data_IF_157038605419
#
_entry.id   IF_157038605419
#
_cell.length_a   1.000
_cell.length_b   1.000
_cell.length_c   1.000
_cell.angle_alpha   90.00
_cell.angle_beta   90.00
_cell.angle_gamma   90.00
#
_symmetry.space_group_name_H-M   'P 1'
#
loop_
_entity.id
_entity.type
_entity.pdbx_description
1 polymer ?
#
# COMPACT_ATOMS: atom_id res chain seq x y z
N UNK A 1 24.91 -15.46 -16.68
CA UNK A 1 24.40 -15.23 -15.62
C UNK A 1 24.44 -13.81 -15.96
N UNK A 2 23.33 -12.99 -15.60
CA UNK A 2 23.58 -11.17 -15.23
C UNK A 2 23.47 -11.30 -13.76
N UNK A 3 24.63 -10.69 -13.71
CA UNK A 3 25.05 -10.12 -11.86
C UNK A 3 23.65 -9.71 -11.03
N UNK A 4 23.00 -10.06 -10.25
CA UNK A 4 22.21 -9.01 -9.48
C UNK A 4 22.53 -8.34 -8.83
N UNK A 5 22.92 -6.91 -9.09
CA UNK A 5 22.72 -5.96 -8.25
C UNK A 5 21.70 -5.12 -7.51
N UNK A 6 22.41 -4.70 -6.43
CA UNK A 6 21.75 -3.65 -5.71
C UNK A 6 21.51 -2.35 -6.45
N UNK A 7 20.75 -1.21 -6.52
CA UNK A 7 20.98 -0.02 -6.94
C UNK A 7 19.98 0.81 -5.27
N UNK A 8 20.60 2.14 -5.14
CA UNK A 8 19.30 3.44 -4.79
C UNK A 8 18.82 3.69 -6.01
N UNK A 9 17.75 4.14 -6.13
CA UNK A 9 16.76 4.59 -7.31
C UNK A 9 15.36 4.98 -6.97
N UNK A 10 15.07 6.43 -7.69
CA UNK A 10 14.10 6.41 -7.71
C UNK A 10 12.56 5.88 -8.56
N UNK A 11 11.75 5.17 -8.06
CA UNK A 11 10.87 4.37 -8.76
C UNK A 11 9.72 4.50 -8.86
N UNK A 12 9.20 5.13 -10.13
CA UNK A 12 7.91 5.43 -10.33
C UNK A 12 7.15 4.30 -11.03
N UNK A 13 5.42 4.16 -10.30
CA UNK A 13 4.76 3.19 -10.32
C UNK A 13 3.44 4.06 -10.99
N UNK A 14 2.56 3.29 -11.60
CA UNK A 14 1.64 4.45 -12.73
C UNK A 14 0.86 2.95 -13.02
N UNK A 15 -0.88 3.30 -13.25
CA UNK A 15 -1.81 2.07 -12.88
C UNK A 15 -3.20 3.04 -13.19
N UNK A 16 -3.85 2.63 -13.97
CA UNK A 16 -5.29 3.19 -14.43
C UNK A 16 -6.42 3.07 -13.10
N UNK A 17 -6.62 3.26 -12.95
CA UNK A 17 -8.02 3.54 -11.65
C UNK A 17 -9.09 3.22 -13.01
N UNK A 18 -9.50 1.91 -12.24
CA UNK A 18 -11.14 1.13 -12.59
C UNK A 18 -10.70 0.60 -14.60
N UNK A 19 -9.34 -0.09 -14.54
CA UNK A 19 -9.30 -0.71 -15.58
C UNK A 19 -10.43 -1.25 -16.27
N UNK A 20 -10.58 -2.74 -15.70
CA UNK A 20 -11.55 -4.01 -16.06
C UNK A 20 -13.05 -3.35 -16.43
N UNK A 21 -13.23 -2.23 -15.50
CA UNK A 21 -14.46 -1.78 -16.08
C UNK A 21 -14.37 -0.70 -17.29
N UNK A 22 -13.42 -0.01 -17.90
CA UNK A 22 -13.37 0.33 -19.38
C UNK A 22 -13.06 -0.75 -20.31
N UNK A 23 -12.50 -1.16 -20.17
CA UNK A 23 -12.72 -3.16 -20.63
C UNK A 23 -13.52 -3.34 -21.21
N UNK A 24 -14.47 -3.59 -20.20
CA UNK A 24 -15.78 -4.42 -19.98
C UNK A 24 -16.84 -3.41 -21.14
N UNK A 25 -16.50 -2.08 -20.76
CA UNK A 25 -17.59 -1.16 -21.98
C UNK A 25 -16.84 -0.91 -23.41
N UNK A 26 -15.76 -0.49 -23.43
CA UNK A 26 -15.20 -0.85 -24.98
C UNK A 26 -13.87 -1.33 -24.95
N UNK A 27 -13.44 -2.61 -25.06
CA UNK A 27 -11.96 -3.37 -24.96
C UNK A 27 -11.30 -2.70 -25.92
N UNK A 28 -11.27 -2.59 -27.56
CA UNK A 28 -10.84 -2.19 -28.45
C UNK A 28 -9.96 -0.78 -28.30
N UNK A 29 -11.28 0.20 -27.67
CA UNK A 29 -11.09 1.37 -27.89
C UNK A 29 -10.05 1.83 -26.58
N UNK A 30 -10.53 1.17 -25.36
CA UNK A 30 -10.08 1.40 -24.05
C UNK A 30 -8.25 0.44 -24.22
N UNK A 31 -8.13 -0.11 -25.15
CA UNK A 31 -6.94 -1.01 -25.27
C UNK A 31 -5.65 0.15 -26.39
N UNK A 32 -6.54 0.60 -27.42
CA UNK A 32 -6.10 2.34 -28.25
C UNK A 32 -6.04 2.85 -27.30
N UNK A 33 -6.60 3.40 -26.34
CA UNK A 33 -6.18 4.76 -25.75
C UNK A 33 -5.31 4.19 -24.57
N UNK A 34 -5.18 2.87 -23.85
CA UNK A 34 -4.13 2.76 -23.01
C UNK A 34 -2.60 2.70 -23.78
N UNK A 35 -2.47 2.42 -24.89
CA UNK A 35 -0.79 2.28 -25.81
C UNK A 35 -0.85 3.84 -25.72
N UNK A 36 -1.77 4.64 -26.53
CA UNK A 36 -1.30 6.33 -26.72
C UNK A 36 -1.00 6.85 -25.29
N UNK A 37 -1.43 6.64 -24.46
CA UNK A 37 -1.16 7.37 -23.08
C UNK A 37 0.14 6.74 -22.32
N UNK A 38 0.50 5.40 -22.68
CA UNK A 38 1.36 4.66 -22.16
C UNK A 38 2.94 5.59 -23.35
N UNK A 39 2.91 5.79 -24.63
CA UNK A 39 3.63 5.99 -25.32
C UNK A 39 4.35 7.27 -24.86
N UNK A 40 2.94 8.01 -24.61
CA UNK A 40 3.01 9.74 -24.09
C UNK A 40 3.61 9.70 -22.49
N UNK A 41 3.27 8.44 -21.80
CA UNK A 41 4.16 8.65 -20.76
C UNK A 41 5.59 8.31 -21.00
N UNK A 42 5.63 7.47 -21.49
CA UNK A 42 7.20 7.23 -22.02
C UNK A 42 7.79 8.03 -22.74
N UNK A 43 7.67 8.66 -23.55
CA UNK A 43 8.26 10.15 -23.77
C UNK A 43 8.97 11.05 -22.82
N UNK A 44 7.76 11.44 -22.35
CA UNK A 44 7.99 12.30 -21.14
C UNK A 44 9.21 11.44 -19.44
N UNK A 45 8.71 10.52 -19.64
CA UNK A 45 10.16 9.66 -18.46
C UNK A 45 11.64 9.73 -19.47
N UNK A 46 11.46 9.50 -20.83
CA UNK A 46 12.78 9.56 -21.19
C UNK A 46 13.10 11.33 -21.01
N UNK A 47 12.22 12.16 -21.37
CA UNK A 47 12.87 13.61 -21.67
C UNK A 47 13.27 14.34 -20.10
N UNK A 48 12.66 13.71 -19.04
CA UNK A 48 13.08 13.72 -17.21
C UNK A 48 14.48 13.04 -17.73
N UNK A 49 14.81 11.91 -18.42
CA UNK A 49 16.25 11.65 -17.63
C UNK A 49 16.03 10.35 -17.09
N UNK A 50 14.75 9.39 -17.06
CA UNK A 50 14.01 8.25 -16.77
C UNK A 50 14.01 7.25 -17.50
N UNK A 51 13.62 5.78 -17.47
CA UNK A 51 13.90 5.04 -18.20
C UNK A 51 12.46 3.98 -17.68
N UNK A 52 11.47 3.39 -18.62
CA UNK A 52 10.42 2.41 -18.48
C UNK A 52 10.64 1.30 -18.24
N UNK A 53 10.65 0.93 -17.21
CA UNK A 53 11.46 -0.95 -16.79
C UNK A 53 10.31 -1.62 -17.14
N UNK A 54 9.21 -1.57 -17.12
CA UNK A 54 8.46 -2.89 -17.54
C UNK A 54 6.77 -2.12 -17.65
N UNK A 55 5.96 -2.77 -18.44
CA UNK A 55 4.28 -2.57 -18.25
C UNK A 55 3.72 -4.02 -18.34
N UNK A 56 2.91 -3.96 -17.22
CA UNK A 56 2.22 -4.87 -17.23
C UNK A 56 0.82 -5.15 -16.78
N UNK A 57 0.15 -5.46 -17.79
CA UNK A 57 -1.61 -5.20 -17.94
C UNK A 57 -1.38 -3.96 -18.77
N UNK A 58 -1.82 -2.67 -17.38
CA UNK A 58 -2.27 -1.60 -17.24
C UNK A 58 -1.23 -0.58 -16.19
N UNK A 59 -0.45 -0.97 -15.95
CA UNK A 59 0.45 -1.04 -14.76
C UNK A 59 2.02 -0.21 -15.64
N UNK A 60 2.76 0.52 -15.06
CA UNK A 60 3.72 0.96 -15.80
C UNK A 60 4.95 1.36 -14.75
N UNK A 61 5.89 0.87 -14.70
CA UNK A 61 6.65 1.15 -14.18
C UNK A 61 8.32 1.75 -14.69
N UNK A 62 8.35 2.71 -14.00
CA UNK A 62 10.06 3.27 -14.67
C UNK A 62 10.85 4.04 -13.38
N UNK A 63 11.85 3.71 -13.82
CA UNK A 63 13.18 4.45 -12.42
C UNK A 63 13.96 5.73 -13.16
N UNK A 64 14.44 6.16 -12.12
CA UNK A 64 14.83 7.66 -12.26
C UNK A 64 16.58 7.69 -11.70
N UNK A 65 16.71 8.12 -12.03
CA UNK A 65 18.39 8.49 -11.30
C UNK A 65 18.17 9.80 -10.29
N UNK A 66 17.45 10.50 -10.68
CA UNK A 66 16.65 12.11 -9.75
C UNK A 66 15.55 12.26 -9.50
N UNK A 67 15.39 11.98 -8.00
CA UNK A 67 13.74 12.53 -7.37
C UNK A 67 13.12 13.02 -7.84
N UNK A 68 13.80 14.65 -7.97
CA UNK A 68 13.07 16.25 -8.51
C UNK A 68 12.83 15.62 -9.81
N UNK A 69 13.58 15.09 -11.43
CA UNK A 69 12.92 14.36 -12.09
C UNK A 69 12.13 13.71 -12.20
N UNK A 70 11.70 12.39 -11.06
CA UNK A 70 10.50 11.52 -11.45
C UNK A 70 9.70 12.38 -11.21
N UNK A 71 9.44 13.47 -10.12
CA UNK A 71 8.39 14.08 -9.74
C UNK A 71 8.08 15.17 -10.54
N UNK A 72 8.93 15.43 -11.58
CA UNK A 72 8.38 16.64 -13.09
C UNK A 72 7.86 16.02 -13.96
N UNK A 73 8.38 15.05 -14.00
CA UNK A 73 8.16 13.39 -15.15
C UNK A 73 6.63 13.67 -14.94
N UNK A 74 6.25 12.88 -13.18
CA UNK A 74 4.72 12.65 -13.07
C UNK A 74 3.62 13.83 -13.45
N UNK A 75 4.14 14.90 -12.24
CA UNK A 75 3.15 16.27 -12.71
C UNK A 75 3.04 16.62 -14.29
N UNK A 76 3.99 16.24 -15.28
CA UNK A 76 3.93 16.49 -16.86
C UNK A 76 2.70 15.40 -17.33
N UNK A 77 3.19 14.28 -17.28
CA UNK A 77 2.34 12.93 -17.20
C UNK A 77 0.97 13.31 -17.21
N UNK A 78 0.52 13.66 -15.88
CA UNK A 78 -0.67 13.73 -15.37
C UNK A 78 -0.99 15.45 -16.05
N UNK A 79 -0.79 16.29 -16.50
CA UNK A 79 -1.41 17.25 -17.07
C UNK A 79 -1.51 16.93 -18.64
N UNK A 80 -0.64 15.83 -19.11
CA UNK A 80 -0.89 15.77 -20.30
C UNK A 80 -1.93 14.96 -20.62
N UNK A 81 -1.86 13.74 -19.85
CA UNK A 81 -3.13 13.24 -19.98
C UNK A 81 -4.40 13.68 -19.71
N UNK A 82 -4.48 14.68 -18.61
CA UNK A 82 -5.58 15.28 -18.19
C UNK A 82 -6.30 15.80 -19.52
N UNK A 83 -5.48 17.05 -20.29
CA UNK A 83 -5.93 17.19 -21.43
C UNK A 83 -6.31 16.63 -22.72
N UNK A 84 -5.60 15.63 -22.20
CA UNK A 84 -6.15 14.23 -23.73
C UNK A 84 -7.50 14.01 -23.22
N UNK A 85 -7.91 13.88 -21.77
CA UNK A 85 -9.30 13.08 -21.11
C UNK A 85 -10.10 14.48 -21.48
N UNK A 86 -9.86 15.60 -21.66
CA UNK A 86 -10.29 16.84 -21.75
C UNK A 86 -11.27 16.48 -23.25
N UNK A 87 -10.82 16.11 -23.87
CA UNK A 87 -11.09 15.63 -25.35
C UNK A 87 -12.19 14.29 -25.62
N UNK A 88 -12.59 13.56 -24.35
CA UNK A 88 -12.80 12.40 -24.49
C UNK A 88 -14.70 12.52 -23.55
N UNK A 89 -15.33 11.97 -23.99
CA UNK A 89 -16.33 11.61 -23.41
C UNK A 89 -16.23 11.04 -21.77
N UNK A 90 -17.15 11.50 -20.38
CA UNK A 90 -16.92 10.92 -19.29
C UNK A 90 -16.78 9.72 -19.08
N UNK A 91 -17.48 8.64 -19.20
CA UNK A 91 -16.86 7.41 -19.95
C UNK A 91 -15.98 6.89 -19.98
N UNK A 92 -15.78 7.05 -21.19
CA UNK A 92 -14.13 6.89 -21.85
C UNK A 92 -13.18 7.62 -21.35
N UNK A 93 -12.73 8.16 -20.42
CA UNK A 93 -11.67 9.17 -19.76
C UNK A 93 -10.78 7.77 -18.90
N UNK A 94 -9.45 8.04 -18.91
CA UNK A 94 -8.72 6.65 -18.51
C UNK A 94 -7.92 7.82 -17.28
N UNK A 95 -8.19 7.42 -15.89
CA UNK A 95 -7.17 8.25 -15.48
C UNK A 95 -6.37 7.24 -14.88
N UNK A 96 -5.07 7.82 -14.57
CA UNK A 96 -3.68 7.02 -13.92
C UNK A 96 -3.61 7.40 -12.62
N UNK A 97 -3.08 6.79 -11.67
CA UNK A 97 -2.83 7.00 -10.64
C UNK A 97 -1.31 6.58 -10.30
N UNK A 98 -0.59 7.83 -10.25
CA UNK A 98 1.01 7.16 -9.81
C UNK A 98 1.35 7.73 -8.60
N UNK A 99 2.61 6.93 -7.73
CA UNK A 99 3.29 6.53 -7.20
C UNK A 99 4.65 6.89 -7.29
N UNK A 100 5.32 7.21 -6.29
CA UNK A 100 7.01 7.68 -6.33
C UNK A 100 7.66 7.07 -4.83
N UNK A 101 8.81 6.44 -5.30
CA UNK A 101 9.08 6.17 -4.24
C UNK A 101 11.09 6.65 -3.92
N UNK A 102 11.70 6.57 -3.37
CA UNK A 102 13.04 6.57 -3.54
C UNK A 102 13.71 5.22 -2.39
N UNK A 103 14.50 4.32 -2.96
CA UNK A 103 14.66 3.45 -1.97
C UNK A 103 15.45 2.24 -3.21
N UNK A 104 15.87 1.19 -1.98
CA UNK A 104 17.04 0.38 -2.68
C UNK A 104 16.13 -0.57 -3.55
N UNK A 105 16.52 -1.07 -4.63
CA UNK A 105 16.06 -1.98 -5.67
C UNK A 105 17.00 -3.07 -5.83
N UNK A 106 16.33 -4.24 -6.04
CA UNK A 106 17.63 -5.17 -6.99
C UNK A 106 17.26 -5.04 -8.59
N UNK A 107 18.21 -4.79 -9.54
CA UNK A 107 18.52 -4.50 -10.67
C UNK A 107 19.00 -6.27 -11.28
N UNK A 108 18.13 -6.52 -11.82
CA UNK A 108 18.13 -8.16 -12.36
C UNK A 108 17.63 -7.85 -14.36
N UNK A 109 18.80 -7.78 -14.90
CA UNK A 109 18.77 -7.28 -16.53
C UNK A 109 18.02 -6.07 -16.53
N UNK A 110 16.92 -6.31 -17.32
CA UNK A 110 16.12 -4.79 -17.49
C UNK A 110 15.16 -4.25 -16.59
N UNK A 111 15.03 -5.30 -15.84
CA UNK A 111 13.40 -4.98 -14.55
C UNK A 111 14.56 -4.69 -13.08
N UNK A 112 13.64 -4.43 -12.30
CA UNK A 112 13.80 -3.86 -11.17
C UNK A 112 12.89 -4.45 -10.10
N UNK A 113 12.92 -4.90 -8.81
CA UNK A 113 12.37 -6.10 -8.09
C UNK A 113 12.79 -5.42 -6.44
N UNK A 114 11.97 -5.59 -5.27
CA UNK A 114 12.36 -5.41 -3.53
C UNK A 114 11.64 -4.66 -2.94
N UNK A 115 11.78 -3.53 -2.12
CA UNK A 115 10.43 -2.79 -1.22
C UNK A 115 10.29 -1.45 -1.54
N UNK A 116 11.35 -1.11 -2.39
CA UNK A 116 11.24 0.12 -2.89
C UNK A 116 10.43 0.02 -4.32
N UNK A 117 10.17 -0.92 -4.94
CA UNK A 117 9.20 -0.82 -6.02
C UNK A 117 7.62 -1.04 -5.43
N UNK A 118 7.42 -2.14 -4.07
CA UNK A 118 6.06 -2.57 -3.34
C UNK A 118 5.70 -1.38 -3.05
N UNK A 119 6.90 -0.36 -2.60
CA UNK A 119 6.09 1.13 -1.77
C UNK A 119 5.69 1.75 -2.55
N UNK A 120 6.34 1.82 -4.01
CA UNK A 120 5.88 2.69 -5.03
C UNK A 120 4.39 2.41 -5.42
N UNK A 121 4.12 1.33 -5.65
CA UNK A 121 3.13 0.19 -6.22
C UNK A 121 2.49 0.47 -5.37
N UNK A 122 2.09 0.67 -3.76
CA UNK A 122 1.37 0.82 -2.72
C UNK A 122 0.72 1.76 -2.43
N UNK A 123 1.66 3.14 -2.57
CA UNK A 123 1.34 4.96 -2.76
C UNK A 123 0.55 4.94 -4.48
N UNK A 124 1.09 4.55 -5.12
CA UNK A 124 -0.09 3.94 -6.60
C UNK A 124 -1.34 4.15 -6.03
N UNK A 125 -1.52 2.66 -5.53
CA UNK A 125 -2.77 2.34 -5.65
C UNK A 125 -3.61 2.72 -4.37
N UNK A 126 -3.16 3.58 -3.35
CA UNK A 126 -3.75 4.75 -2.94
C UNK A 126 -4.02 5.97 -3.10
N UNK A 127 -3.07 6.39 -4.51
CA UNK A 127 -3.64 7.84 -5.01
C UNK A 127 -4.72 8.19 -5.74
N UNK A 128 -4.95 9.57 -5.49
CA UNK A 128 -6.49 9.90 -6.38
C UNK A 128 -6.52 9.72 -7.88
N UNK A 129 -7.42 9.17 -8.36
CA UNK A 129 -7.61 9.13 -9.57
C UNK A 129 -6.58 10.53 -10.41
N UNK A 130 -6.00 10.19 -11.33
CA UNK A 130 -5.40 11.74 -11.92
C UNK A 130 -3.96 12.20 -10.82
N UNK A 131 -4.23 11.34 -9.50
CA UNK A 131 -3.36 11.98 -8.75
C UNK A 131 -1.79 11.14 -8.37
N UNK A 132 -0.73 11.88 -7.44
CA UNK A 132 0.12 11.55 -7.52
C UNK A 132 0.73 11.40 -6.14
N UNK A 133 1.17 10.45 -5.43
CA UNK A 133 1.69 10.07 -4.11
C UNK A 133 3.32 9.89 -4.20
N UNK A 134 3.62 10.21 -3.19
CA UNK A 134 5.20 10.24 -2.89
C UNK A 134 5.58 9.78 -1.39
N UNK A 135 6.38 8.84 -1.40
CA UNK A 135 6.71 8.94 -0.04
C UNK A 135 7.47 10.16 0.41
N UNK A 136 8.06 9.91 1.84
CA UNK A 136 8.67 10.67 3.15
C UNK A 136 10.31 11.15 2.15
N UNK A 137 11.03 10.17 2.05
CA UNK A 137 12.18 9.80 1.49
C UNK A 137 12.17 10.90 -0.04
N UNK A 138 11.11 10.73 -0.56
CA UNK A 138 11.05 11.37 -1.72
C UNK A 138 10.89 13.23 -1.45
N UNK A 139 9.85 13.69 -1.03
CA UNK A 139 9.43 14.44 -0.12
C UNK A 139 10.21 15.43 0.55
N UNK A 140 11.46 15.20 1.33
CA UNK A 140 12.56 15.69 1.41
C UNK A 140 13.42 16.02 0.50
N UNK A 141 13.40 15.13 -0.35
CA UNK A 141 14.22 15.54 -1.41
C UNK A 141 13.73 16.71 -2.37
N UNK A 142 12.33 17.24 -2.76
CA UNK A 142 11.98 17.87 -3.52
C UNK A 142 11.07 18.95 -3.60
N UNK A 143 10.98 18.94 -1.62
CA UNK A 143 10.17 19.91 -1.23
C UNK A 143 10.47 21.79 -1.33
N UNK A 144 12.03 21.69 -1.83
CA UNK A 144 12.20 22.81 -1.99
C UNK A 144 12.69 22.98 -3.23
N UNK A 145 12.42 22.33 -4.59
CA UNK A 145 12.78 22.13 -5.25
C UNK A 145 12.05 21.68 -6.70
N UNK A 146 10.64 21.91 -6.23
CA UNK A 146 9.71 21.51 -7.30
C UNK A 146 8.69 22.28 -6.77
N UNK A 147 7.80 23.22 -7.53
CA UNK A 147 6.89 24.19 -7.37
C UNK A 147 5.85 24.07 -7.38
N UNK A 148 5.46 23.18 -6.45
CA UNK A 148 3.80 22.66 -5.97
C UNK A 148 3.74 22.59 -4.67
N UNK A 149 2.66 22.19 -4.04
CA UNK A 149 2.09 22.36 -2.77
C UNK A 149 2.29 20.88 -2.50
N UNK A 150 2.82 20.52 -1.42
CA UNK A 150 2.27 18.86 -0.94
C UNK A 150 1.35 18.89 0.22
N UNK A 151 0.62 17.90 0.47
CA UNK A 151 -0.66 17.75 1.38
C UNK A 151 0.41 16.49 2.32
N UNK A 152 0.55 16.40 3.79
CA UNK A 152 0.62 15.17 4.47
C UNK A 152 -0.51 14.03 4.88
N UNK A 153 -0.47 13.06 4.06
CA UNK A 153 -1.64 12.16 4.29
C UNK A 153 -1.73 10.86 5.19
N UNK A 154 -0.67 11.04 6.30
CA UNK A 154 -0.17 10.08 7.36
C UNK A 154 0.82 8.77 6.83
N UNK A 155 -0.06 7.95 7.71
CA UNK A 155 1.44 7.02 7.50
C UNK A 155 0.24 5.63 6.41
N UNK A 156 0.93 5.50 5.49
CA UNK A 156 0.49 4.10 4.82
C UNK A 156 1.07 2.48 5.36
N UNK A 157 0.02 2.09 5.78
CA UNK A 157 0.49 0.63 5.96
C UNK A 157 0.83 -0.26 4.26
N UNK A 158 2.05 -0.89 4.24
CA UNK A 158 2.59 -1.62 3.36
C UNK A 158 2.76 -2.38 3.81
N UNK A 159 2.38 -3.71 3.10
CA UNK A 159 1.91 -5.65 2.98
C UNK A 159 3.08 -5.65 3.10
N UNK A 160 3.81 -6.75 4.31
CA UNK A 160 4.75 -7.39 4.55
C UNK A 160 5.91 -5.83 4.66
N UNK A 161 5.54 -5.02 5.12
CA UNK A 161 6.92 -3.79 5.68
C UNK A 161 6.30 -3.40 6.43
N UNK A 162 7.13 -3.50 8.05
CA UNK A 162 6.51 -3.77 9.40
C UNK A 162 6.71 -1.76 9.90
N UNK A 163 7.52 -1.04 8.91
CA UNK A 163 7.81 0.41 9.00
C UNK A 163 6.53 0.86 8.09
N UNK A 164 5.63 1.82 8.84
CA UNK A 164 4.59 2.36 8.15
C UNK A 164 5.72 3.66 7.13
N UNK A 165 4.72 4.11 6.22
CA UNK A 165 5.45 4.72 4.93
C UNK A 165 4.61 6.14 5.54
N UNK A 166 5.47 7.37 5.75
CA UNK A 166 4.46 8.39 5.73
C UNK A 166 4.79 9.05 4.08
N UNK A 167 3.17 9.41 4.02
CA UNK A 167 3.09 9.85 2.69
C UNK A 167 2.44 11.32 2.43
N UNK A 168 2.97 11.39 0.99
CA UNK A 168 2.46 13.27 0.81
C UNK A 168 1.64 13.34 -0.68
N UNK A 169 0.46 13.65 -0.79
CA UNK A 169 0.04 14.08 -2.02
C UNK A 169 0.30 15.31 -2.80
N UNK A 170 1.07 14.91 -4.07
CA UNK A 170 0.94 16.35 -5.10
C UNK A 170 -0.03 17.32 -5.65
N UNK A 171 0.27 18.67 -5.25
CA UNK A 171 -1.23 18.94 -5.72
C UNK A 171 -0.33 19.84 -6.93
N UNK A 172 -1.29 19.53 -8.22
CA UNK A 172 -1.20 19.83 -9.65
C UNK A 172 -1.71 21.31 -10.32
N UNK A 173 -1.29 22.37 -10.93
CA UNK A 173 -2.40 23.07 -11.36
C UNK A 173 -2.97 24.46 -10.38
N UNK A 174 -4.18 24.93 -10.52
CA UNK A 174 -4.91 25.80 -9.47
C UNK A 174 -5.64 25.47 -7.96
N UNK A 175 -5.46 23.80 -7.73
CA UNK A 175 -5.57 23.41 -6.69
C UNK A 175 -4.02 23.70 -5.51
N UNK A 176 -2.81 23.60 -6.56
CA UNK A 176 -1.97 24.68 -5.92
C UNK A 176 -1.83 25.79 -5.21
N UNK A 177 -2.71 26.66 -5.68
CA UNK A 177 -2.85 28.30 -4.84
C UNK A 177 -3.86 28.17 -3.91
N UNK A 178 -4.39 27.03 -3.55
CA UNK A 178 -5.24 27.09 -2.22
C UNK A 178 -4.96 26.35 -0.74
N UNK A 179 -4.25 26.77 0.25
CA UNK A 179 -4.30 26.31 1.09
C UNK A 179 -5.31 25.82 2.07
N UNK A 180 -5.50 24.28 1.88
CA UNK A 180 -6.25 23.87 2.67
C UNK A 180 -5.76 24.09 3.88
N UNK A 181 -6.51 24.83 4.91
CA UNK A 181 -6.37 25.22 5.69
C UNK A 181 -6.15 23.97 6.83
N UNK A 182 -5.17 22.72 7.08
CA UNK A 182 -5.19 22.50 8.04
C UNK A 182 -6.24 22.70 9.18
N UNK A 183 -7.01 22.07 9.43
CA UNK A 183 -7.39 22.11 10.76
C UNK A 183 -7.09 21.21 11.32
N UNK A 184 -5.36 21.90 11.90
CA UNK A 184 -5.01 21.47 12.84
C UNK A 184 -5.84 20.41 13.90
N UNK A 185 -5.50 19.16 14.57
CA UNK A 185 -6.60 19.25 15.91
C UNK A 185 -6.47 20.10 16.94
N UNK A 186 -7.36 20.29 17.36
CA UNK A 186 -7.24 21.39 18.01
C UNK A 186 -6.64 20.61 19.33
N UNK A 187 -5.11 21.30 19.97
CA UNK A 187 -5.13 20.62 21.20
C UNK A 187 -5.66 20.08 22.19
N UNK A 188 -6.29 19.11 22.26
CA UNK A 188 -7.05 18.72 23.82
C UNK A 188 -6.38 19.89 24.90
N UNK A 189 -7.55 20.89 24.80
CA UNK A 189 -7.49 21.79 25.68
C UNK A 189 -7.36 21.20 26.76
N UNK A 190 -5.58 22.41 27.08
CA UNK A 190 -4.82 21.72 28.15
C UNK A 190 -5.64 22.28 29.56
N UNK A 191 -5.98 21.23 30.54
CA UNK A 191 -6.83 21.54 31.42
C UNK A 191 -6.23 22.31 32.11
N UNK A 192 -6.71 23.49 32.79
CA UNK A 192 -6.45 24.86 33.55
C UNK A 192 -5.68 24.36 34.75
N UNK A 193 -4.55 24.70 34.73
CA UNK A 193 -3.26 24.73 35.66
C UNK A 193 -3.98 24.95 37.41
N UNK A 194 -4.75 23.73 37.24
CA UNK A 194 -5.19 23.60 39.04
C UNK A 194 -3.87 23.83 39.91
N UNK A 195 -3.65 24.13 40.83
CA UNK A 195 -2.20 24.19 41.52
C UNK A 195 -1.87 23.05 41.99
N UNK A 196 -1.70 21.95 42.29
CA UNK A 196 -0.97 20.92 42.52
C UNK A 196 -0.79 21.14 44.11
N UNK A 197 -1.60 20.70 45.42
CA UNK A 197 -1.30 20.69 46.31
C UNK A 197 -1.10 19.35 46.54
N UNK A 198 -0.07 19.37 47.34
CA UNK A 198 0.52 18.22 48.20
C UNK A 198 -0.42 16.79 48.71
N UNK A 199 -1.25 15.98 47.89
CA UNK A 199 -1.92 14.62 48.43
C UNK A 199 -2.52 13.64 47.04
N UNK A 200 -1.88 13.26 46.50
CA UNK A 200 -2.23 12.61 45.51
C UNK A 200 -1.89 10.73 45.83
N UNK A 201 -3.22 10.10 45.95
CA UNK A 201 -3.70 9.22 46.61
C UNK A 201 -2.77 8.17 45.27
N UNK A 202 -2.26 7.19 45.57
CA UNK A 202 -1.10 6.34 44.92
C UNK A 202 -2.34 5.80 43.59
N UNK A 203 -1.77 5.64 42.18
CA UNK A 203 -2.31 5.49 40.99
C UNK A 203 -2.09 3.66 41.34
N UNK A 204 -3.02 3.30 41.01
CA UNK A 204 -3.31 1.36 40.92
C UNK A 204 -2.58 1.26 39.39
N UNK A 205 -1.49 0.62 39.30
CA UNK A 205 -0.84 0.08 38.01
C UNK A 205 -1.91 -0.78 37.23
N UNK A 206 -2.69 -0.49 36.61
CA UNK A 206 -3.50 -1.36 35.77
C UNK A 206 -2.49 -1.80 34.26
N UNK A 207 -1.90 -2.85 34.33
CA UNK A 207 -0.92 -3.84 33.74
C UNK A 207 -2.32 -4.80 32.91
N UNK A 208 -3.14 -4.12 31.94
CA UNK A 208 -3.84 -4.66 31.14
C UNK A 208 -3.33 -5.84 29.88
N UNK A 209 -3.11 -7.02 30.51
CA UNK A 209 -2.49 -8.10 29.50
C UNK A 209 -4.08 -7.97 27.98
N UNK A 210 -3.26 -7.81 27.36
CA UNK A 210 -4.50 -7.92 26.00
C UNK A 210 -4.72 -9.39 25.53
N UNK A 211 -4.32 -10.60 26.38
CA UNK A 211 -4.32 -11.61 26.36
C UNK A 211 -6.05 -12.09 26.88
N UNK A 212 -7.17 -11.19 27.56
CA UNK A 212 -8.35 -11.96 28.27
C UNK A 212 -9.66 -11.46 27.82
N UNK A 213 -9.26 -10.94 25.83
CA UNK A 213 -10.43 -10.93 25.55
C UNK A 213 -10.84 -11.83 24.57
N UNK A 214 -10.17 -13.18 24.74
CA UNK A 214 -10.57 -14.57 24.16
C UNK A 214 -10.50 -15.94 24.94
N UNK A 215 -11.70 -15.94 25.57
CA UNK A 215 -11.39 -17.00 26.59
C UNK A 215 -11.14 -18.75 25.59
N UNK A 216 -10.38 -18.76 24.89
CA UNK A 216 -9.88 -20.19 24.18
C UNK A 216 -9.17 -20.95 25.36
N UNK A 217 -10.03 -22.20 25.90
CA UNK A 217 -9.68 -23.09 26.76
C UNK A 217 -8.22 -23.33 26.66
N UNK A 218 -7.27 -23.43 27.46
CA UNK A 218 -5.63 -24.13 27.06
C UNK A 218 -5.89 -25.51 26.04
N UNK A 219 -6.90 -26.67 26.56
CA UNK A 219 -6.57 -27.32 25.73
C UNK A 219 -6.81 -27.32 24.64
N UNK A 220 -7.37 -26.42 23.57
CA UNK A 220 -7.91 -26.11 22.43
C UNK A 220 -6.71 -25.73 21.89
N UNK A 221 -5.78 -24.33 22.81
CA UNK A 221 -4.83 -23.82 21.91
C UNK A 221 -4.07 -24.49 21.09
N UNK A 222 -3.46 -25.79 21.30
CA UNK A 222 -2.21 -26.38 20.76
C UNK A 222 -3.02 -26.85 19.48
N UNK A 223 -4.28 -27.01 19.34
CA UNK A 223 -5.08 -27.79 18.20
C UNK A 223 -4.93 -26.69 17.05
N UNK A 224 -5.19 -25.24 17.55
CA UNK A 224 -5.44 -24.25 16.83
C UNK A 224 -4.10 -23.84 15.90
N UNK A 225 -3.09 -24.46 17.03
CA UNK A 225 -1.93 -23.73 16.37
C UNK A 225 -1.38 -24.91 15.26
N UNK A 226 -1.55 -26.19 15.62
CA UNK A 226 -1.13 -26.76 14.56
C UNK A 226 -2.39 -26.76 13.14
N UNK A 227 -3.24 -26.50 13.44
CA UNK A 227 -3.69 -26.23 12.11
C UNK A 227 -3.23 -24.96 11.20
N UNK A 228 -3.11 -23.90 12.37
CA UNK A 228 -2.66 -22.72 11.72
C UNK A 228 -0.74 -23.38 10.36
N UNK A 229 -0.57 -23.37 11.00
CA UNK A 229 0.71 -24.16 10.83
C UNK A 229 0.94 -24.94 9.61
N UNK A 230 -0.41 -26.18 9.53
CA UNK A 230 -0.19 -26.85 8.68
C UNK A 230 -0.82 -26.31 7.08
N UNK A 231 -1.70 -25.40 7.29
CA UNK A 231 -2.29 -24.37 6.62
C UNK A 231 -1.18 -23.25 5.91
N UNK A 232 -0.32 -23.03 6.69
CA UNK A 232 0.97 -22.10 6.35
C UNK A 232 1.77 -22.84 5.34
N UNK A 233 1.95 -24.27 5.66
CA UNK A 233 3.07 -24.98 5.15
C UNK A 233 2.16 -25.08 3.37
N UNK A 234 0.81 -25.33 3.49
CA UNK A 234 0.35 -25.90 2.48
C UNK A 234 0.09 -24.63 1.59
N UNK A 235 0.05 -23.42 1.61
CA UNK A 235 0.29 -22.25 1.23
C UNK A 235 1.27 -21.61 0.43
N UNK A 236 2.34 -22.07 1.29
CA UNK A 236 3.90 -21.99 0.72
C UNK A 236 4.17 -23.08 0.11
N UNK A 237 3.82 -24.21 0.06
CA UNK A 237 4.66 -25.11 -0.68
C UNK A 237 3.03 -25.33 -2.14
N UNK A 238 2.48 -24.48 -2.24
CA UNK A 238 1.23 -24.43 -3.27
C UNK A 238 1.56 -25.31 -4.66
N UNK A 239 1.18 -26.31 -5.06
CA UNK A 239 1.45 -27.17 -6.14
C UNK A 239 0.05 -27.38 -6.93
N UNK A 240 -0.82 -26.84 -6.97
CA UNK A 240 -2.22 -26.90 -7.23
C UNK A 240 -3.00 -27.33 -6.26
N UNK A 241 -2.72 -28.52 -5.91
CA UNK A 241 -3.71 -29.09 -4.71
C UNK A 241 -3.37 -28.55 -3.07
N UNK A 242 -5.07 -28.54 -2.76
CA UNK A 242 -5.05 -28.47 -1.24
C UNK A 242 -4.86 -29.87 -0.12
N UNK A 243 -3.42 -30.08 -0.64
CA UNK A 243 -3.23 -31.30 0.62
C UNK A 243 -3.70 -31.32 2.21
N UNK A 244 -3.78 -30.30 2.89
CA UNK A 244 -3.84 -29.81 3.80
C UNK A 244 -5.14 -29.84 4.41
N UNK A 245 -6.21 -30.49 3.27
CA UNK A 245 -7.13 -30.87 3.72
C UNK A 245 -7.79 -32.12 4.61
N UNK A 246 -6.56 -33.30 4.71
CA UNK A 246 -6.72 -34.26 5.36
C UNK A 246 -5.68 -34.36 6.70
N UNK A 247 -4.88 -33.49 6.84
CA UNK A 247 -4.71 -32.81 8.36
C UNK A 247 -5.73 -32.67 9.39
N UNK A 248 -6.41 -31.03 8.48
CA UNK A 248 -7.22 -30.61 8.90
C UNK A 248 -8.04 -31.25 9.37
N UNK A 249 -8.96 -32.28 8.42
CA UNK A 249 -10.00 -33.19 9.16
C UNK A 249 -9.28 -34.15 10.08
N UNK A 250 -8.36 -34.42 10.45
CA UNK A 250 -8.02 -35.27 11.55
C UNK A 250 -8.06 -34.03 12.64
N UNK A 251 -7.55 -33.39 12.93
CA UNK A 251 -7.49 -32.06 13.59
C UNK A 251 -8.99 -31.89 14.24
N UNK A 252 -9.93 -31.54 13.36
CA UNK A 252 -11.41 -31.11 13.19
C UNK A 252 -12.07 -32.82 13.76
N UNK A 253 -11.66 -33.61 13.51
CA UNK A 253 -12.36 -35.32 14.22
C UNK A 253 -11.66 -35.14 15.83
N UNK A 254 -10.79 -34.61 16.09
CA UNK A 254 -9.81 -34.60 17.33
C UNK A 254 -10.40 -33.62 18.20
N UNK A 255 -10.68 -32.75 17.97
CA UNK A 255 -11.35 -31.41 18.28
C UNK A 255 -12.93 -32.06 18.80
N UNK A 256 -13.92 -32.40 18.15
CA UNK A 256 -15.14 -33.07 17.87
C UNK A 256 -15.25 -34.26 19.03
N UNK A 257 -14.24 -34.91 19.53
CA UNK A 257 -14.14 -35.91 20.62
C UNK A 257 -13.76 -35.64 21.63
N UNK A 258 -12.41 -34.44 21.88
CA UNK A 258 -12.79 -33.81 22.48
C UNK A 258 -13.48 -33.21 23.43
N UNK A 259 -14.57 -32.42 22.65
CA UNK A 259 -15.45 -31.46 22.99
C UNK A 259 -16.76 -32.82 23.63
N UNK A 260 -17.04 -33.48 22.91
CA UNK A 260 -18.07 -34.65 23.42
C UNK A 260 -17.73 -34.81 25.40
N UNK A 261 -15.94 -35.16 24.89
CA UNK A 261 -15.62 -35.79 26.12
C UNK A 261 -15.81 -34.72 27.47
N UNK A 262 -15.62 -33.03 27.22
CA UNK A 262 -15.73 -32.38 27.96
C UNK A 262 -17.43 -32.17 28.23
N UNK A 263 -18.04 -32.29 27.48
CA UNK A 263 -20.06 -32.15 27.74
C UNK A 263 -20.45 -33.39 28.50
N UNK A 264 -19.97 -34.50 28.12
CA UNK A 264 -19.91 -35.66 29.37
C UNK A 264 -19.85 -35.23 30.57
N UNK A 265 -18.41 -34.49 30.65
CA UNK A 265 -18.75 -34.29 32.34
C UNK A 265 -19.48 -33.60 33.07
N UNK A 266 -19.71 -32.80 32.71
CA UNK A 266 -20.40 -31.36 33.11
C UNK A 266 -22.00 -32.49 33.82
N UNK A 267 -22.28 -33.77 33.30
CA UNK A 267 -23.62 -34.30 33.81
C UNK A 267 -23.71 -35.12 34.67
N UNK A 268 -22.57 -35.40 35.42
CA UNK A 268 -22.21 -36.27 36.48
C UNK A 268 -21.92 -35.71 37.68
N UNK A 269 -22.31 -34.34 38.08
CA UNK A 269 -22.40 -33.48 39.18
C UNK A 269 -23.74 -32.69 39.21
N UNK A 270 -24.66 -33.29 39.16
CA UNK A 270 -26.14 -33.10 39.81
C UNK A 270 -26.77 -34.39 40.70
#
# INVERSE_FOLDING_TARGET
>A
MAATIRKLTTVFAADVQGYSRLMEHDEEGTLATLKQYREAMGRLVETHNGRVVNTWGDAVIAEFGSVVEAVRAAIDVQNELAQRNAARPQEARMFFRIGINLGDVIADGDDIYGDGVNIAARLQSEAEPGGILISNTVYEQVRNKVAVSFDFLGDLSVKNIEERVPSYSVRIGDEAARPRRHEAPEPPHAPERESWGRNAPPVPSQGGNLASRFPIPKEFAGLAIVAIVVTAINLFTWSGEFWAKWPLLGIAVATAIRLLRYSGRGRRGN
#
